data_IF_171880567712
#
_entry.id   IF_171880567712
#
_cell.length_a   1.000
_cell.length_b   1.000
_cell.length_c   1.000
_cell.angle_alpha   90.00
_cell.angle_beta   90.00
_cell.angle_gamma   90.00
#
_symmetry.space_group_name_H-M   'P 1'
#
loop_
_entity.id
_entity.type
_entity.pdbx_description
1 polymer ?
#
# COMPACT_ATOMS: atom_id res chain seq x y z
N UNK A 1 3.48 11.98 -4.20
CA UNK A 1 4.13 12.83 -2.80
C UNK A 1 4.98 13.44 -2.38
N UNK A 2 6.24 12.74 -2.04
CA UNK A 2 8.14 12.78 -2.24
C UNK A 2 8.09 13.95 -3.08
N UNK A 3 7.55 14.04 -4.30
CA UNK A 3 8.26 15.31 -4.99
C UNK A 3 7.45 16.33 -4.58
N UNK A 4 6.29 16.03 -4.28
CA UNK A 4 5.00 17.55 -3.64
C UNK A 4 5.70 18.45 -2.53
N UNK A 5 7.26 17.89 -1.80
CA UNK A 5 7.41 18.46 -0.63
C UNK A 5 6.85 18.76 0.47
N UNK A 6 6.05 17.62 1.13
CA UNK A 6 5.24 17.83 2.10
C UNK A 6 6.57 17.57 2.94
N UNK A 7 6.55 18.71 3.76
CA UNK A 7 7.65 19.11 5.21
C UNK A 7 7.06 18.12 6.00
N UNK A 8 8.30 17.92 6.86
CA UNK A 8 8.03 17.05 8.63
C UNK A 8 7.48 15.29 8.22
N UNK A 9 7.98 14.73 7.55
CA UNK A 9 7.25 13.80 7.10
C UNK A 9 8.26 12.53 6.50
N UNK A 10 8.79 11.43 6.81
CA UNK A 10 9.64 10.28 6.33
C UNK A 10 9.10 9.96 5.73
N UNK A 11 9.19 9.65 4.38
CA UNK A 11 8.47 8.61 3.38
C UNK A 11 9.59 7.24 3.26
N UNK A 12 8.60 6.07 3.30
CA UNK A 12 8.64 4.51 3.12
C UNK A 12 7.86 4.03 2.14
N UNK A 13 9.00 3.89 1.07
CA UNK A 13 8.32 2.85 -0.36
C UNK A 13 8.21 1.07 0.34
N UNK A 14 7.99 0.72 0.74
CA UNK A 14 7.74 -0.90 0.87
C UNK A 14 7.16 -1.50 -0.26
N UNK A 15 7.88 -2.68 -0.94
CA UNK A 15 7.10 -3.87 -2.06
C UNK A 15 8.28 -4.75 -2.53
N UNK A 16 7.47 -5.35 -2.94
CA UNK A 16 7.62 -7.06 -3.45
C UNK A 16 8.73 -6.44 -4.57
N UNK A 17 8.78 -5.61 -5.51
CA UNK A 17 9.43 -5.71 -7.02
C UNK A 17 10.14 -4.77 -6.59
N UNK A 18 11.78 -5.53 -7.01
CA UNK A 18 12.68 -4.85 -6.49
C UNK A 18 12.82 -3.22 -7.88
N UNK A 19 12.52 -4.19 -9.05
CA UNK A 19 12.50 -2.71 -10.15
C UNK A 19 11.54 -1.52 -10.08
N UNK A 20 10.49 -1.69 -9.31
CA UNK A 20 9.96 -0.43 -8.49
C UNK A 20 10.26 0.36 -7.88
N UNK A 21 10.97 -0.72 -6.87
CA UNK A 21 11.51 0.18 -5.21
C UNK A 21 13.10 1.35 -5.66
N UNK A 22 13.95 0.61 -6.86
CA UNK A 22 14.69 1.13 -7.44
C UNK A 22 14.99 2.20 -8.35
N UNK A 23 13.15 2.46 -8.18
CA UNK A 23 12.50 4.30 -9.05
C UNK A 23 11.85 5.08 -8.11
N UNK A 24 12.02 4.43 -6.99
CA UNK A 24 11.39 5.33 -5.96
C UNK A 24 11.93 6.42 -5.60
N UNK A 25 11.95 7.42 -4.86
CA UNK A 25 12.20 8.73 -4.76
C UNK A 25 11.90 9.09 -3.18
N UNK A 26 11.75 7.68 -2.48
CA UNK A 26 11.37 8.49 -0.59
C UNK A 26 12.82 7.84 -0.32
N UNK A 27 12.67 8.25 1.02
CA UNK A 27 13.85 8.62 1.60
C UNK A 27 14.51 6.99 2.46
N UNK A 28 13.41 6.25 2.59
CA UNK A 28 13.64 5.10 3.01
C UNK A 28 12.68 3.51 1.90
N UNK A 29 13.44 2.70 1.39
CA UNK A 29 13.03 1.45 0.89
C UNK A 29 12.78 0.49 1.13
N UNK A 30 12.16 -0.23 1.27
CA UNK A 30 11.91 -1.90 1.90
C UNK A 30 11.57 -2.72 0.61
N UNK A 31 12.28 -3.56 0.81
CA UNK A 31 12.21 -4.62 -0.17
C UNK A 31 11.55 -5.44 0.91
N UNK A 32 10.39 -6.17 0.33
CA UNK A 32 9.68 -7.37 0.92
C UNK A 32 9.39 -8.43 -0.23
N UNK A 33 9.53 -9.69 0.69
CA UNK A 33 9.45 -11.25 0.39
C UNK A 33 10.57 -11.40 -0.63
N UNK A 34 12.05 -11.55 -0.76
CA UNK A 34 13.26 -11.71 -1.55
C UNK A 34 13.39 -12.87 -1.34
N UNK A 35 13.14 -13.60 -0.52
CA UNK A 35 12.95 -15.19 -1.17
C UNK A 35 11.86 -15.73 -1.65
N UNK A 36 10.39 -15.15 -1.27
CA UNK A 36 9.59 -15.40 -1.70
C UNK A 36 9.01 -15.08 -3.26
N UNK A 37 9.59 -13.92 -3.66
CA UNK A 37 9.24 -13.62 -4.93
C UNK A 37 10.28 -13.26 -5.58
N UNK A 38 11.70 -13.52 -5.17
CA UNK A 38 12.88 -13.00 -5.86
C UNK A 38 12.96 -11.69 -6.24
N UNK A 39 12.34 -10.75 -5.89
CA UNK A 39 12.44 -9.22 -6.40
C UNK A 39 10.92 -8.86 -7.63
N UNK A 40 10.17 -10.27 -8.09
CA UNK A 40 9.79 -9.71 -9.01
C UNK A 40 8.40 -9.49 -9.05
N UNK A 41 7.86 -8.90 -7.35
CA UNK A 41 6.47 -8.77 -7.18
C UNK A 41 5.60 -10.06 -6.90
N UNK A 42 4.26 -9.77 -6.19
CA UNK A 42 3.21 -10.46 -5.30
C UNK A 42 2.63 -11.29 -6.87
N UNK A 43 2.97 -11.00 -8.40
CA UNK A 43 2.15 -11.35 -9.10
C UNK A 43 0.46 -11.24 -9.00
N UNK A 44 -0.31 -10.42 -7.83
CA UNK A 44 -2.04 -9.87 -8.15
C UNK A 44 -2.44 -10.86 -7.00
N UNK A 45 -1.18 -11.59 -6.48
CA UNK A 45 -1.49 -12.85 -5.18
C UNK A 45 -1.36 -11.63 -3.78
N UNK A 46 -2.68 -11.35 -2.91
CA UNK A 46 -2.47 -11.44 -1.53
C UNK A 46 -2.06 -12.37 -0.90
N UNK A 47 -1.70 -13.45 -1.24
CA UNK A 47 -1.37 -13.95 0.04
C UNK A 47 0.31 -14.27 -0.04
N UNK A 48 0.74 -13.78 -1.38
CA UNK A 48 2.41 -13.60 -1.72
C UNK A 48 2.41 -12.67 -1.20
N UNK A 49 1.91 -11.61 -0.87
CA UNK A 49 1.85 -9.64 -0.45
C UNK A 49 2.18 -9.99 0.97
N UNK A 50 1.17 -10.62 1.90
CA UNK A 50 1.37 -11.44 3.33
C UNK A 50 2.20 -11.63 3.73
N UNK A 51 2.57 -12.86 3.06
CA UNK A 51 3.98 -13.64 3.68
C UNK A 51 5.12 -12.63 3.21
N UNK A 52 5.09 -12.28 2.12
CA UNK A 52 6.43 -10.80 1.86
C UNK A 52 6.51 -10.06 2.88
N UNK A 53 5.52 -9.58 3.40
CA UNK A 53 5.44 -8.51 4.63
C UNK A 53 5.83 -9.40 5.99
N UNK A 54 5.07 -10.61 6.16
CA UNK A 54 5.34 -11.40 7.13
C UNK A 54 7.27 -11.93 7.10
N UNK A 55 7.82 -12.32 6.11
CA UNK A 55 9.18 -12.47 6.14
C UNK A 55 9.97 -11.23 6.89
N UNK A 56 9.35 -10.04 5.94
CA UNK A 56 10.25 -8.68 6.57
C UNK A 56 9.98 -8.26 7.63
N UNK A 57 9.06 -8.64 8.79
CA UNK A 57 8.56 -7.76 9.98
C UNK A 57 9.52 -7.31 10.61
N UNK A 58 10.64 -8.12 10.94
CA UNK A 58 11.57 -6.85 11.70
C UNK A 58 11.89 -5.70 10.75
N UNK A 59 12.31 -6.22 9.93
CA UNK A 59 12.52 -4.22 8.74
C UNK A 59 12.25 -3.50 8.84
N UNK A 60 10.55 -4.02 8.53
CA UNK A 60 9.66 -3.20 8.98
C UNK A 60 9.28 -2.08 9.97
N UNK A 61 9.36 -3.02 11.11
CA UNK A 61 9.64 -2.56 12.33
C UNK A 61 10.81 -1.96 12.85
N UNK A 62 11.97 -1.79 12.34
CA UNK A 62 12.80 -1.02 12.37
C UNK A 62 12.59 0.48 11.87
N UNK A 63 11.73 0.12 10.44
CA UNK A 63 12.35 1.32 9.42
C UNK A 63 10.70 2.15 10.32
N UNK A 64 9.75 1.96 11.03
CA UNK A 64 8.81 2.49 11.49
C UNK A 64 9.24 3.25 13.13
N UNK A 65 10.43 2.35 14.00
CA UNK A 65 10.55 3.01 15.03
C UNK A 65 10.61 4.30 15.14
N UNK A 66 9.89 4.72 16.37
CA UNK A 66 10.40 6.24 16.51
C UNK A 66 9.32 6.81 15.67
N UNK A 67 8.45 6.65 15.06
CA UNK A 67 7.27 7.33 14.75
C UNK A 67 6.34 7.22 15.69
N UNK A 68 5.42 8.54 15.80
CA UNK A 68 4.41 8.69 16.85
C UNK A 68 2.94 8.23 16.17
N UNK A 69 3.10 8.42 15.12
CA UNK A 69 2.24 8.65 13.45
C UNK A 69 2.52 7.97 12.38
N UNK A 70 1.92 6.85 11.95
CA UNK A 70 1.82 6.23 10.36
C UNK A 70 0.60 6.35 9.46
N UNK A 71 0.86 6.56 8.16
CA UNK A 71 0.30 6.68 7.06
C UNK A 71 0.72 5.78 6.06
N UNK A 72 -0.32 4.64 6.34
CA UNK A 72 -0.12 3.48 5.23
C UNK A 72 -1.14 3.71 3.94
N UNK A 73 0.04 4.00 2.99
CA UNK A 73 -0.90 4.16 1.75
C UNK A 73 -1.06 3.11 0.35
N UNK A 74 -2.21 2.16 0.17
CA UNK A 74 -1.88 1.12 -0.82
C UNK A 74 -3.01 1.32 -1.27
N UNK A 75 -2.74 0.74 -2.93
CA UNK A 75 -3.81 0.65 -3.41
C UNK A 75 -4.60 -0.95 -3.59
N UNK A 76 -5.42 -0.97 -3.21
CA UNK A 76 -6.33 -2.39 -2.94
C UNK A 76 -6.50 -2.84 -4.17
N UNK A 77 -6.73 -4.37 -4.07
CA UNK A 77 -7.00 -5.50 -5.13
C UNK A 77 -5.83 -6.02 -5.68
N UNK A 78 -4.97 -5.11 -5.66
CA UNK A 78 -3.33 -6.06 -6.05
C UNK A 78 -2.42 -6.99 -5.12
N UNK A 79 -1.70 -7.25 -5.31
CA UNK A 79 -0.96 -8.41 -4.72
C UNK A 79 -0.40 -8.02 -3.43
N UNK A 80 0.82 -6.71 -3.29
CA UNK A 80 1.48 -7.01 -2.38
C UNK A 80 0.76 -5.15 -1.58
N UNK A 81 0.27 -4.52 -2.12
CA UNK A 81 -0.56 -3.33 -1.56
C UNK A 81 -1.90 -4.30 -0.76
N UNK A 82 -2.75 -5.30 -1.19
CA UNK A 82 -3.48 -6.08 -0.44
C UNK A 82 -2.95 -6.98 0.73
N UNK A 83 -2.12 -7.54 0.75
CA UNK A 83 -1.88 -8.38 1.34
C UNK A 83 -0.75 -7.84 2.56
N UNK A 84 0.11 -6.62 2.00
CA UNK A 84 1.05 -6.12 2.63
C UNK A 84 0.31 -5.17 4.01
N UNK A 85 -0.20 -4.33 3.45
CA UNK A 85 -0.66 -3.30 3.90
C UNK A 85 -1.24 -3.56 5.64
N UNK A 86 -1.94 -5.05 5.65
CA UNK A 86 -2.39 -5.07 7.14
C UNK A 86 -1.72 -5.71 7.85
N UNK A 87 -0.56 -6.27 7.49
CA UNK A 87 0.80 -6.69 8.10
C UNK A 87 1.36 -5.46 8.71
N UNK A 88 2.04 -4.16 7.96
CA UNK A 88 2.03 -3.46 8.14
C UNK A 88 1.75 -2.72 9.51
N UNK A 89 0.20 -2.64 9.39
CA UNK A 89 -0.29 -2.01 10.27
C UNK A 89 -0.66 -2.76 11.55
N UNK A 90 -0.87 -3.79 11.35
CA UNK A 90 -0.67 -4.50 12.93
C UNK A 90 0.79 -4.47 13.88
N UNK A 91 2.06 -4.69 12.67
CA UNK A 91 3.21 -4.19 13.20
C UNK A 91 3.32 -2.58 14.04
N UNK A 92 2.80 -2.08 13.25
CA UNK A 92 2.93 -0.23 13.71
C UNK A 92 2.09 -0.14 14.70
N UNK A 93 1.32 -1.16 14.97
CA UNK A 93 0.01 -1.13 16.04
C UNK A 93 0.92 -1.22 17.19
N UNK A 94 1.16 -3.08 17.18
CA UNK A 94 2.32 -3.19 17.97
C UNK A 94 3.17 -2.45 18.46
N UNK A 95 3.82 -1.51 18.05
CA UNK A 95 4.88 -0.65 17.88
C UNK A 95 4.11 1.13 19.02
N UNK A 96 2.93 0.94 19.02
CA UNK A 96 1.76 1.67 19.68
C UNK A 96 1.88 3.03 18.94
N UNK A 97 2.08 3.19 17.64
CA UNK A 97 2.37 3.88 16.78
C UNK A 97 0.79 4.11 16.29
N UNK A 98 0.19 5.44 16.44
CA UNK A 98 -0.96 5.92 15.62
C UNK A 98 -1.35 5.81 14.11
N UNK A 99 -1.69 4.42 13.89
CA UNK A 99 -1.83 4.17 12.45
C UNK A 99 -3.13 4.44 11.71
N UNK A 100 -3.07 5.02 11.00
CA UNK A 100 -4.29 5.70 9.68
C UNK A 100 -4.12 5.11 8.16
N UNK A 101 -5.03 4.26 7.87
CA UNK A 101 -4.37 3.82 6.41
C UNK A 101 -5.24 5.04 5.33
N UNK A 102 -4.86 5.00 4.13
CA UNK A 102 -5.24 5.88 2.95
C UNK A 102 -5.69 5.10 1.93
N UNK A 103 -6.42 3.93 1.31
CA UNK A 103 -6.25 3.28 0.77
C UNK A 103 -7.33 3.73 -0.78
N UNK A 104 -6.64 3.03 -1.53
CA UNK A 104 -7.99 2.88 -3.30
C UNK A 104 -8.41 1.61 -3.12
N UNK A 105 -9.70 1.78 -3.50
CA UNK A 105 -10.72 0.81 -4.11
C UNK A 105 -10.34 0.76 -5.67
N UNK A 106 -10.20 -0.35 -6.53
CA UNK A 106 -9.81 -0.44 -8.23
C UNK A 106 -11.05 0.11 -8.49
N UNK A 107 -10.80 0.54 -10.01
CA UNK A 107 -11.73 1.06 -10.85
C UNK A 107 -12.87 -0.36 -11.37
N UNK A 108 -14.08 -0.10 -11.35
CA UNK A 108 -14.93 -1.21 -11.97
C UNK A 108 -14.31 -1.80 -13.57
N UNK A 109 -13.96 -1.30 -14.37
CA UNK A 109 -13.01 -2.03 -15.59
C UNK A 109 -11.92 -3.17 -15.28
N UNK A 110 -11.60 -2.62 -13.94
CA UNK A 110 -10.58 -3.70 -13.77
C UNK A 110 -10.72 -5.05 -12.97
N UNK A 111 -12.15 -5.39 -13.34
CA UNK A 111 -12.41 -6.77 -12.58
C UNK A 111 -12.88 -7.26 -11.32
N UNK A 112 -13.64 -8.22 -11.68
CA UNK A 112 -14.36 -8.73 -10.46
C UNK A 112 -13.70 -9.33 -9.17
N UNK A 113 -12.57 -9.88 -9.60
CA UNK A 113 -11.43 -10.54 -9.19
C UNK A 113 -10.68 -9.68 -8.06
N UNK A 114 -10.81 -8.55 -8.87
CA UNK A 114 -9.43 -7.47 -7.70
C UNK A 114 -10.45 -6.62 -7.15
N UNK A 115 -11.55 -6.63 -7.58
CA UNK A 115 -12.57 -5.79 -6.36
C UNK A 115 -12.75 -6.57 -5.39
N UNK A 116 -12.60 -8.02 -5.32
CA UNK A 116 -12.70 -9.33 -4.30
C UNK A 116 -11.83 -9.16 -3.54
N UNK A 117 -10.30 -8.98 -4.32
CA UNK A 117 -9.52 -9.36 -3.59
C UNK A 117 -9.54 -7.48 -2.28
N UNK A 118 -10.06 -6.35 -3.24
CA UNK A 118 -9.62 -5.26 -2.41
C UNK A 118 -10.84 -5.35 -1.32
N UNK A 119 -11.90 -5.89 -1.31
CA UNK A 119 -12.86 -5.83 -0.11
C UNK A 119 -11.98 -6.26 0.88
N UNK A 120 -11.78 -7.53 0.59
CA UNK A 120 -10.96 -8.59 1.87
C UNK A 120 -10.28 -7.96 2.59
N UNK A 121 -9.07 -7.28 1.54
CA UNK A 121 -7.96 -6.56 2.27
C UNK A 121 -8.58 -5.70 3.03
N UNK A 122 -9.44 -4.41 2.13
CA UNK A 122 -10.07 -3.27 3.07
C UNK A 122 -10.65 -3.56 4.60
N UNK A 123 -11.44 -4.97 4.71
CA UNK A 123 -11.91 -5.93 5.73
C UNK A 123 -10.55 -5.90 6.77
N UNK A 124 -9.59 -6.71 6.44
CA UNK A 124 -8.84 -7.21 7.15
C UNK A 124 -7.80 -5.69 8.00
N UNK A 125 -8.09 -4.79 7.10
CA UNK A 125 -6.77 -3.79 7.43
C UNK A 125 -8.13 -2.59 8.13
N UNK A 126 -9.40 -2.66 8.38
CA UNK A 126 -10.42 -1.65 9.07
C UNK A 126 -10.09 -2.35 10.66
N UNK A 127 -9.89 -3.46 10.66
CA UNK A 127 -10.07 -4.32 12.32
C UNK A 127 -8.71 -3.89 12.53
N UNK A 128 -7.73 -3.79 12.24
CA UNK A 128 -6.27 -3.40 12.66
C UNK A 128 -6.30 -1.51 12.95
N UNK A 129 -6.03 -0.84 11.75
CA UNK A 129 -5.82 0.64 12.35
C UNK A 129 -7.04 0.81 13.18
N UNK A 130 -6.64 2.44 13.19
CA UNK A 130 -7.07 3.21 14.11
C UNK A 130 -8.25 3.99 13.17
N UNK A 131 -7.46 5.00 12.18
CA UNK A 131 -8.55 5.00 11.09
C UNK A 131 -8.52 4.66 9.54
N UNK A 132 -9.34 4.81 9.36
CA UNK A 132 -9.94 3.92 7.52
C UNK A 132 -10.26 4.92 6.59
N UNK A 133 -9.65 5.71 5.75
CA UNK A 133 -10.01 6.45 4.73
C UNK A 133 -9.99 5.50 3.25
N UNK A 134 -11.51 5.30 2.85
CA UNK A 134 -11.10 4.48 0.98
C UNK A 134 -11.46 5.51 -0.03
N UNK A 135 -10.45 5.69 -0.52
CA UNK A 135 -11.11 6.55 -1.88
C UNK A 135 -11.74 5.41 -3.36
N UNK A 136 -12.61 5.61 -3.58
CA UNK A 136 -13.49 4.97 -4.63
C UNK A 136 -12.83 5.49 -6.04
N UNK A 137 -11.78 4.53 -6.96
CA UNK A 137 -11.47 5.12 -7.74
C UNK A 137 -12.36 5.74 -8.35
N UNK A 138 -13.68 4.76 -8.95
CA UNK A 138 -14.84 5.46 -9.70
C UNK A 138 -15.41 6.96 -9.41
N UNK A 139 -15.05 7.01 -8.15
CA UNK A 139 -15.16 8.49 -8.12
C UNK A 139 -14.29 9.31 -8.13
N UNK A 140 -13.25 9.44 -9.40
CA UNK A 140 -11.96 10.05 -9.31
C UNK A 140 -12.83 10.28 -10.64
N UNK A 141 -13.41 9.33 -11.58
CA UNK A 141 -13.84 9.32 -13.33
C UNK A 141 -14.73 10.36 -13.31
N UNK A 142 -15.73 11.02 -12.32
CA UNK A 142 -16.77 11.37 -12.54
C UNK A 142 -16.13 13.05 -12.12
N UNK A 143 -15.03 13.38 -11.45
CA UNK A 143 -14.23 14.94 -11.12
C UNK A 143 -13.56 14.80 -12.48
N UNK A 144 -13.17 14.10 -13.43
CA UNK A 144 -12.02 14.06 -14.45
C UNK A 144 -12.03 14.25 -15.65
N UNK A 145 -13.53 14.11 -15.64
CA UNK A 145 -14.44 14.57 -17.28
C UNK A 145 -14.12 13.91 -18.11
N UNK A 146 -14.77 14.01 -19.47
CA UNK A 146 -15.31 12.90 -20.45
C UNK A 146 -13.35 14.19 -21.70
N UNK A 147 -12.51 12.97 -21.39
CA UNK A 147 -11.05 13.36 -22.39
C UNK A 147 -9.79 12.91 -21.20
N UNK A 148 -10.20 12.40 -19.78
CA UNK A 148 -8.83 12.10 -19.34
C UNK A 148 -8.55 10.93 -19.73
N UNK A 149 -7.14 10.73 -19.95
CA UNK A 149 -6.73 9.24 -20.08
C UNK A 149 -6.49 8.45 -18.73
N UNK A 150 -6.30 7.24 -18.66
CA UNK A 150 -5.85 5.76 -17.61
C UNK A 150 -5.10 6.49 -17.22
N UNK A 151 -3.39 6.65 -17.69
CA UNK A 151 -2.76 7.29 -16.82
C UNK A 151 -2.95 8.46 -16.24
N UNK A 152 -3.56 9.66 -16.64
CA UNK A 152 -3.73 10.80 -15.72
C UNK A 152 -4.70 10.49 -14.85
N UNK A 153 -5.84 9.66 -14.84
CA UNK A 153 -6.63 9.17 -13.77
C UNK A 153 -6.05 8.36 -12.72
N UNK A 154 -4.51 7.76 -12.89
CA UNK A 154 -3.78 7.11 -11.94
C UNK A 154 -2.79 8.41 -11.34
N UNK A 155 -1.99 9.66 -12.47
CA UNK A 155 -1.10 10.54 -11.21
C UNK A 155 -1.81 11.31 -10.50
N UNK A 156 -3.03 11.50 -10.30
CA UNK A 156 -3.76 12.54 -9.94
C UNK A 156 -4.69 11.76 -8.41
#
# INVERSE_FOLDING_TARGET
>A
MVQQHIEGVKFITANTDAQALRKSSADVTVQLGTQITSGLGAGANPDIGKKSAEEDAETIKSALEGADMVFIAAGMGGGTGTGAAPVVARLAKELGILTVAVVTRPFDFEGKKRAAAAEHGIGELAEIVDSLITIPNNKLLKVLGKGTTLLDAFAK
#
